data_IF_858511415750
#
_entry.id   IF_858511415750
#
_cell.length_a   1.000
_cell.length_b   1.000
_cell.length_c   1.000
_cell.angle_alpha   90.00
_cell.angle_beta   90.00
_cell.angle_gamma   90.00
#
_symmetry.space_group_name_H-M   'P 1'
#
loop_
_entity.id
_entity.type
_entity.pdbx_description
1 polymer ?
#
# COMPACT_ATOMS: atom_id res chain seq x y z
N UNK A 1 -6.39 -10.64 -6.04
CA UNK A 1 -5.00 -9.85 -5.61
C UNK A 1 -3.79 -10.05 -5.04
N UNK A 2 -2.55 -8.87 -5.33
CA UNK A 2 -1.43 -9.26 -4.61
C UNK A 2 -1.12 -7.81 -3.91
N UNK A 3 -1.10 -7.59 -2.02
CA UNK A 3 -0.75 -6.67 -1.69
C UNK A 3 0.67 -6.68 -1.51
N UNK A 4 1.33 -5.15 -1.15
CA UNK A 4 2.89 -5.10 -0.47
C UNK A 4 2.71 -3.75 -0.35
N UNK A 5 3.44 -3.95 1.02
CA UNK A 5 3.28 -2.59 1.67
C UNK A 5 5.24 -1.89 1.79
N UNK A 6 5.66 -2.56 0.76
CA UNK A 6 7.07 -2.13 0.59
C UNK A 6 7.40 -2.88 -0.94
N UNK A 7 8.46 -2.21 -1.72
CA UNK A 7 9.09 -3.06 -3.00
C UNK A 7 8.98 -4.72 -2.91
N UNK A 8 8.50 -4.79 -3.90
CA UNK A 8 7.90 -6.70 -4.43
C UNK A 8 8.85 -7.39 -3.60
N UNK A 9 9.99 -7.10 -2.37
CA UNK A 9 11.14 -8.09 -2.29
C UNK A 9 11.95 -7.57 -1.15
N UNK A 10 11.18 -6.91 -0.23
CA UNK A 10 11.17 -6.85 0.82
C UNK A 10 10.95 -7.37 2.42
N UNK A 11 12.18 -7.56 2.99
CA UNK A 11 11.98 -9.01 3.58
C UNK A 11 11.98 -8.68 4.71
N UNK A 12 10.50 -8.17 5.58
CA UNK A 12 10.23 -7.52 6.43
C UNK A 12 10.36 -6.13 7.22
N UNK A 13 11.40 -5.71 6.78
CA UNK A 13 11.75 -4.08 7.36
C UNK A 13 10.87 -3.31 6.26
N UNK A 14 10.20 -2.45 6.77
CA UNK A 14 9.86 -1.07 6.53
C UNK A 14 10.63 -0.14 6.59
N UNK A 15 11.03 0.10 5.53
CA UNK A 15 12.18 1.11 4.85
C UNK A 15 11.74 2.02 3.44
N UNK A 16 11.57 3.17 3.60
CA UNK A 16 11.36 3.76 2.30
C UNK A 16 11.43 3.51 0.85
N UNK A 17 10.61 3.37 0.17
CA UNK A 17 10.82 3.14 -1.38
C UNK A 17 11.58 4.34 -1.87
N UNK A 18 12.93 3.20 -2.15
CA UNK A 18 13.69 4.28 -2.91
C UNK A 18 13.50 4.62 -4.62
N UNK A 19 12.58 3.90 -5.09
CA UNK A 19 11.74 4.44 -6.40
C UNK A 19 11.21 5.74 -5.97
N UNK A 20 10.25 5.57 -4.87
CA UNK A 20 9.51 7.06 -4.39
C UNK A 20 10.38 8.18 -4.16
N UNK A 21 11.26 7.98 -3.40
CA UNK A 21 12.95 8.71 -3.28
C UNK A 21 13.36 9.47 -4.42
N UNK A 22 13.66 8.38 -5.37
CA UNK A 22 14.04 9.00 -7.11
C UNK A 22 12.94 9.99 -7.52
N UNK A 23 11.71 9.45 -7.48
CA UNK A 23 10.87 10.20 -7.97
C UNK A 23 10.19 11.91 -7.02
N UNK A 24 11.06 11.73 -6.46
CA UNK A 24 11.17 13.54 -5.38
C UNK A 24 10.01 13.42 -4.06
N UNK A 25 9.60 11.85 -4.12
CA UNK A 25 9.04 12.06 -2.30
C UNK A 25 9.84 12.02 -1.16
N UNK A 26 9.90 12.88 0.15
CA UNK A 26 10.30 13.12 1.43
C UNK A 26 10.35 10.94 1.40
N UNK A 27 11.16 11.19 2.53
CA UNK A 27 11.45 10.13 3.28
C UNK A 27 9.58 9.54 3.82
N UNK A 28 9.32 9.96 4.94
CA UNK A 28 8.38 9.87 5.31
C UNK A 28 6.85 9.83 4.78
N UNK A 29 6.80 10.19 3.38
CA UNK A 29 5.79 9.59 2.35
C UNK A 29 6.26 8.72 1.90
N UNK A 30 7.36 8.50 1.36
CA UNK A 30 7.73 7.26 0.54
C UNK A 30 7.86 5.84 1.29
N UNK A 31 7.77 6.26 2.62
CA UNK A 31 7.57 5.02 3.59
C UNK A 31 6.52 4.83 4.00
N UNK A 32 5.52 5.05 3.54
CA UNK A 32 3.64 5.12 3.79
C UNK A 32 3.07 4.82 2.64
N UNK A 33 3.54 4.64 1.35
CA UNK A 33 3.13 4.24 -0.07
C UNK A 33 2.77 1.91 0.12
N UNK A 34 1.30 2.00 -0.51
CA UNK A 34 1.03 0.87 -0.59
C UNK A 34 1.35 0.28 -2.40
N UNK A 35 1.76 -0.66 -2.73
CA UNK A 35 1.53 -1.00 -4.13
C UNK A 35 0.52 -2.09 -4.18
N UNK A 36 -0.24 -2.10 -5.28
CA UNK A 36 -1.42 -2.90 -5.21
C UNK A 36 -1.12 -3.43 -7.20
N UNK A 37 -0.88 -4.63 -7.08
CA UNK A 37 -0.90 -4.97 -8.33
C UNK A 37 -2.02 -6.20 -8.78
N UNK A 38 -2.51 -5.79 -9.94
CA UNK A 38 -4.04 -6.49 -10.54
C UNK A 38 -2.94 -7.32 -11.93
N UNK A 39 -3.49 -8.36 -12.10
CA UNK A 39 -3.76 -9.51 -13.16
C UNK A 39 -4.97 -9.47 -13.63
N UNK A 40 -4.80 -10.07 -14.75
CA UNK A 40 -5.56 -10.71 -15.96
C UNK A 40 -7.06 -11.41 -14.93
N UNK A 41 -6.44 -12.73 -14.37
CA UNK A 41 -7.32 -13.15 -13.46
C UNK A 41 -8.06 -12.30 -12.35
N UNK A 42 -7.93 -11.47 -11.67
CA UNK A 42 -8.15 -10.60 -10.89
C UNK A 42 -10.19 -10.47 -11.41
N UNK A 43 -10.84 -10.60 -10.22
CA UNK A 43 -12.30 -10.36 -10.64
C UNK A 43 -12.56 -9.06 -9.99
N UNK A 44 -14.10 -8.65 -10.15
CA UNK A 44 -14.42 -7.41 -9.87
C UNK A 44 -14.98 -7.15 -8.05
N UNK A 45 -15.25 -8.85 -7.65
CA UNK A 45 -15.33 -8.86 -6.52
C UNK A 45 -14.11 -9.04 -5.66
N UNK A 46 -13.01 -9.47 -6.39
CA UNK A 46 -12.22 -9.28 -5.44
C UNK A 46 -11.36 -7.85 -5.36
N UNK A 47 -11.45 -7.24 -5.97
CA UNK A 47 -11.32 -5.62 -5.92
C UNK A 47 -11.93 -5.23 -4.93
N UNK A 48 -13.19 -5.27 -4.87
CA UNK A 48 -14.35 -4.30 -4.29
C UNK A 48 -14.23 -4.80 -2.44
N UNK A 49 -13.96 -5.57 -2.37
CA UNK A 49 -13.77 -6.99 -1.26
C UNK A 49 -11.97 -6.02 -0.82
N UNK A 50 -10.86 -6.47 -1.50
CA UNK A 50 -9.97 -4.95 -1.23
C UNK A 50 -10.09 -3.67 -0.53
N UNK A 51 -11.06 -3.09 -1.62
CA UNK A 51 -11.24 -0.96 -1.28
C UNK A 51 -12.44 -1.22 -0.04
N UNK A 52 -13.11 -2.23 0.53
CA UNK A 52 -13.91 -2.71 1.65
C UNK A 52 -13.32 -2.61 2.83
N UNK A 53 -12.22 -3.47 2.74
CA UNK A 53 -11.21 -3.72 4.13
C UNK A 53 -9.88 -2.62 4.16
N UNK A 54 -9.76 -2.02 2.98
CA UNK A 54 -8.51 -0.96 3.12
C UNK A 54 -9.37 0.51 3.49
N UNK A 55 -10.60 0.70 2.83
CA UNK A 55 -11.22 1.77 3.59
C UNK A 55 -11.67 2.08 4.97
N UNK A 56 -11.91 0.77 5.74
CA UNK A 56 -12.30 0.35 6.88
C UNK A 56 -11.02 0.64 7.80
N UNK A 57 -9.67 -0.01 7.35
CA UNK A 57 -8.39 0.20 8.41
C UNK A 57 -7.91 1.54 8.13
N UNK A 58 -7.96 1.78 7.17
CA UNK A 58 -7.83 3.51 6.39
C UNK A 58 -8.30 4.46 7.92
N UNK A 59 -9.94 3.94 7.58
CA UNK A 59 -10.32 5.03 8.78
C UNK A 59 -9.98 4.89 10.55
N UNK A 60 -9.61 3.31 10.75
CA UNK A 60 -9.59 3.11 12.12
C UNK A 60 -7.66 3.86 12.19
N UNK A 61 -6.95 3.80 11.32
CA UNK A 61 -5.82 4.32 11.50
C UNK A 61 -6.27 5.73 11.66
N UNK A 62 -6.42 6.63 11.12
CA UNK A 62 -7.04 7.95 11.18
C UNK A 62 -7.53 8.88 11.95
N UNK A 63 -8.30 7.62 12.92
CA UNK A 63 -8.91 8.39 13.94
C UNK A 63 -8.06 8.19 15.14
N UNK A 64 -6.98 7.46 14.89
CA UNK A 64 -5.71 7.50 15.81
C UNK A 64 -5.01 8.44 15.73
N UNK A 65 -4.72 9.24 14.76
CA UNK A 65 -3.84 10.51 14.52
C UNK A 65 -4.49 11.88 14.43
N UNK A 66 -5.64 11.85 14.91
CA UNK A 66 -6.93 12.92 15.02
C UNK A 66 -6.63 12.82 16.81
#
# INVERSE_FOLDING_TARGET
FAVSAVSACSSGKVRASATLKALGFDEVLAGQAIRISLGPDNTEDEVLRFVEVWGREYRRILARVT
#
